data_IF_734866993753
#
_entry.id   IF_734866993753
#
_cell.length_a   1.000
_cell.length_b   1.000
_cell.length_c   1.000
_cell.angle_alpha   90.00
_cell.angle_beta   90.00
_cell.angle_gamma   90.00
#
_symmetry.space_group_name_H-M   'P 1'
#
loop_
_entity.id
_entity.type
_entity.pdbx_description
1 polymer ?
#
# COMPACT_ATOMS: atom_id res chain seq x y z
N UNK A 1 -7.44 -4.80 -20.20
CA UNK A 1 -6.94 -3.65 -19.25
C UNK A 1 -6.31 -4.44 -18.29
N UNK A 2 -4.99 -4.06 -18.11
CA UNK A 2 -3.46 -4.70 -17.35
C UNK A 2 -3.86 -4.87 -16.03
N UNK A 3 -4.93 -3.63 -15.30
CA UNK A 3 -4.93 -3.28 -14.21
C UNK A 3 -5.86 -3.85 -13.43
N UNK A 4 -6.86 -4.97 -14.15
CA UNK A 4 -8.05 -5.54 -13.78
C UNK A 4 -7.89 -6.49 -12.55
N UNK A 5 -8.88 -6.18 -11.42
CA UNK A 5 -8.95 -6.58 -10.06
C UNK A 5 -10.30 -8.19 -10.42
N UNK A 6 -10.16 -9.10 -9.58
CA UNK A 6 -11.02 -9.72 -9.35
C UNK A 6 -11.90 -9.21 -8.32
N UNK A 7 -13.25 -9.12 -8.30
CA UNK A 7 -14.11 -8.16 -7.70
C UNK A 7 -15.18 -9.36 -7.22
N UNK A 8 -15.49 -9.38 -6.00
CA UNK A 8 -16.46 -10.45 -5.18
C UNK A 8 -17.58 -9.19 -4.56
N UNK A 9 -18.10 -8.75 -5.06
CA UNK A 9 -19.46 -7.61 -4.34
C UNK A 9 -18.59 -6.36 -4.45
N UNK A 10 -18.45 -5.30 -3.00
CA UNK A 10 -18.03 -4.56 -2.89
C UNK A 10 -16.47 -4.86 -2.46
N UNK A 11 -15.77 -6.05 -2.62
CA UNK A 11 -14.66 -6.59 -2.49
C UNK A 11 -13.50 -6.86 -3.04
N UNK A 12 -12.26 -6.56 -3.07
CA UNK A 12 -11.54 -6.67 -4.72
C UNK A 12 -10.30 -7.81 -3.93
N UNK A 13 -9.56 -8.59 -5.36
CA UNK A 13 -8.54 -9.36 -5.06
C UNK A 13 -7.92 -8.05 -5.73
N UNK A 14 -7.38 -7.43 -5.19
CA UNK A 14 -6.67 -6.14 -6.00
C UNK A 14 -5.68 -6.47 -7.00
N UNK A 15 -4.84 -4.91 -6.51
CA UNK A 15 -3.64 -4.51 -7.54
C UNK A 15 -2.63 -5.75 -8.15
N UNK A 16 -2.62 -5.84 -9.45
CA UNK A 16 -1.12 -6.40 -9.96
C UNK A 16 -2.10 -7.14 -10.91
N UNK A 17 -2.82 -6.40 -11.88
CA UNK A 17 -3.57 -7.59 -13.09
C UNK A 17 -3.85 -8.52 -12.93
N UNK A 18 -4.31 -9.14 -11.84
CA UNK A 18 -4.95 -10.54 -11.43
C UNK A 18 -6.45 -10.95 -12.16
N UNK A 19 -7.24 -9.79 -12.37
CA UNK A 19 -8.51 -10.01 -13.22
C UNK A 19 -8.17 -10.37 -14.27
N UNK A 20 -6.95 -9.49 -15.16
CA UNK A 20 -6.28 -9.52 -16.64
C UNK A 20 -5.57 -11.20 -16.68
N UNK A 21 -5.60 -11.45 -15.63
CA UNK A 21 -4.97 -13.41 -15.59
C UNK A 21 -5.84 -13.78 -15.98
N UNK A 22 -6.91 -14.03 -15.28
CA UNK A 22 -7.80 -14.63 -15.20
C UNK A 22 -8.83 -14.70 -16.28
N UNK A 23 -9.03 -13.34 -16.90
CA UNK A 23 -9.73 -13.01 -17.98
C UNK A 23 -9.06 -14.08 -19.23
N UNK A 24 -7.56 -13.82 -19.33
CA UNK A 24 -6.97 -14.24 -20.02
C UNK A 24 -7.14 -15.61 -20.48
N UNK A 25 -7.37 -16.53 -19.30
CA UNK A 25 -7.35 -18.02 -19.04
C UNK A 25 -9.12 -18.54 -19.81
N UNK A 26 -9.72 -17.46 -20.08
CA UNK A 26 -11.13 -17.07 -20.33
C UNK A 26 -12.09 -18.22 -18.66
N UNK A 27 -11.93 -17.93 -17.58
CA UNK A 27 -12.03 -18.24 -16.00
C UNK A 27 -13.03 -17.20 -15.58
N UNK A 28 -14.32 -17.32 -15.69
CA UNK A 28 -15.39 -15.60 -15.63
C UNK A 28 -15.53 -15.72 -14.12
N UNK A 29 -15.63 -16.85 -13.21
CA UNK A 29 -15.38 -16.93 -12.12
C UNK A 29 -15.34 -18.18 -11.11
N UNK A 30 -14.85 -17.88 -9.89
CA UNK A 30 -14.78 -19.05 -9.00
C UNK A 30 -15.94 -18.61 -8.09
N UNK A 31 -16.60 -19.91 -7.92
CA UNK A 31 -17.75 -19.96 -6.63
C UNK A 31 -17.39 -21.15 -5.34
N UNK A 32 -17.09 -20.38 -4.12
CA UNK A 32 -17.11 -21.37 -3.11
C UNK A 32 -18.26 -21.36 -2.25
N UNK A 33 -18.86 -22.66 -2.28
CA UNK A 33 -19.68 -23.09 -1.73
C UNK A 33 -19.85 -23.47 0.17
N UNK A 34 -19.72 -22.61 1.15
CA UNK A 34 -20.09 -22.90 2.20
C UNK A 34 -20.84 -22.20 3.24
N UNK A 35 -21.34 -24.34 4.32
CA UNK A 35 -22.56 -24.08 4.99
C UNK A 35 -22.20 -23.07 5.99
N UNK A 36 -21.00 -23.11 6.78
CA UNK A 36 -20.78 -22.33 7.97
C UNK A 36 -19.45 -21.40 7.88
N UNK A 37 -19.10 -20.51 7.86
CA UNK A 37 -17.40 -19.85 8.47
C UNK A 37 -17.19 -20.15 9.75
N UNK A 38 -16.80 -20.88 10.40
CA UNK A 38 -16.33 -20.99 11.51
C UNK A 38 -15.06 -21.33 11.91
N UNK A 39 -14.42 -21.07 12.56
CA UNK A 39 -12.77 -21.47 12.67
C UNK A 39 -12.39 -22.08 14.05
N UNK A 40 -12.80 -23.44 14.03
CA UNK A 40 -12.11 -24.32 15.23
C UNK A 40 -11.17 -24.50 15.60
N UNK A 41 -10.72 -23.78 16.88
CA UNK A 41 -9.50 -23.98 17.30
C UNK A 41 -9.00 -25.05 17.73
N UNK A 42 -7.70 -25.60 17.68
CA UNK A 42 -7.58 -27.10 18.53
C UNK A 42 -7.19 -26.61 19.81
N UNK A 43 -6.61 -25.47 20.46
CA UNK A 43 -6.63 -24.77 21.74
C UNK A 43 -7.25 -23.77 21.83
N UNK A 44 -8.83 -23.99 21.48
CA UNK A 44 -10.14 -23.21 22.23
C UNK A 44 -9.69 -21.80 23.47
N UNK A 45 -8.74 -22.73 24.53
CA UNK A 45 -8.59 -21.23 25.55
C UNK A 45 -7.74 -20.44 25.46
N UNK A 46 -6.76 -20.98 24.56
CA UNK A 46 -5.48 -20.18 24.28
C UNK A 46 -5.83 -19.38 23.23
N UNK A 47 -6.33 -19.14 22.09
CA UNK A 47 -7.26 -18.93 20.95
C UNK A 47 -8.44 -17.69 21.69
N UNK A 48 -8.92 -18.02 22.69
CA UNK A 48 -9.49 -16.66 23.00
C UNK A 48 -9.03 -15.69 23.56
N UNK A 49 -8.21 -16.12 24.55
CA UNK A 49 -7.06 -15.37 25.31
C UNK A 49 -6.62 -14.58 24.43
N UNK A 50 -5.81 -14.83 23.67
CA UNK A 50 -4.91 -14.06 22.28
C UNK A 50 -6.09 -13.23 22.25
N UNK A 51 -7.11 -13.46 21.45
CA UNK A 51 -8.41 -12.58 20.57
C UNK A 51 -8.49 -11.88 21.47
N UNK A 52 -8.86 -11.94 22.64
CA UNK A 52 -9.29 -11.20 23.68
C UNK A 52 -7.59 -9.81 23.74
N UNK A 53 -6.71 -10.17 24.17
CA UNK A 53 -5.82 -9.43 23.99
C UNK A 53 -5.44 -8.53 22.74
N UNK A 54 -6.05 -9.41 21.79
CA UNK A 54 -5.62 -8.19 20.51
C UNK A 54 -6.79 -7.46 20.15
N UNK A 55 -8.25 -7.92 20.37
CA UNK A 55 -9.14 -6.96 20.39
C UNK A 55 -9.20 -6.12 21.36
N UNK A 56 -8.37 -5.76 22.43
CA UNK A 56 -8.16 -4.99 23.54
C UNK A 56 -7.50 -4.10 23.33
N UNK A 57 -6.57 -4.15 22.21
CA UNK A 57 -5.04 -3.17 21.07
C UNK A 57 -5.97 -2.73 20.63
N UNK A 58 -7.02 -3.38 19.62
CA UNK A 58 -7.48 -2.90 18.72
C UNK A 58 -8.72 -1.50 19.25
N UNK A 59 -9.09 -2.25 20.23
CA UNK A 59 -10.43 -1.54 20.93
C UNK A 59 -9.49 -0.11 21.90
N UNK A 60 -8.32 0.20 22.13
CA UNK A 60 -7.24 0.96 23.10
C UNK A 60 -6.46 1.73 21.99
N UNK A 61 -6.24 1.15 20.47
CA UNK A 61 -5.40 1.93 19.70
C UNK A 61 -6.30 3.40 19.14
N UNK A 62 -5.74 4.48 18.71
CA UNK A 62 -6.28 5.55 18.27
C UNK A 62 -6.39 5.67 17.17
N UNK A 63 -5.80 5.19 16.25
CA UNK A 63 -5.72 4.88 14.92
C UNK A 63 -6.85 3.74 14.60
N UNK A 64 -7.05 2.48 15.02
CA UNK A 64 -8.00 1.68 14.71
C UNK A 64 -9.32 1.87 15.02
N UNK A 65 -9.09 1.79 16.50
CA UNK A 65 -10.76 2.86 17.35
C UNK A 65 -11.04 3.74 17.20
N UNK A 66 -10.15 4.66 17.40
CA UNK A 66 -10.27 6.10 17.03
C UNK A 66 -10.95 6.77 15.33
N UNK A 67 -9.51 6.73 15.02
CA UNK A 67 -9.44 7.63 13.01
C UNK A 67 -10.37 6.92 12.15
N UNK A 68 -9.64 5.31 11.98
CA UNK A 68 -10.03 4.24 11.14
C UNK A 68 -11.89 4.05 11.45
N UNK A 69 -11.98 3.78 12.37
CA UNK A 69 -13.59 3.68 12.87
C UNK A 69 -14.47 4.87 12.80
N UNK A 70 -14.02 5.75 13.20
CA UNK A 70 -15.01 7.16 12.66
C UNK A 70 -14.68 7.78 11.33
N UNK A 71 -13.86 7.32 10.14
CA UNK A 71 -13.63 8.28 9.21
C UNK A 71 -13.05 7.50 7.87
N UNK A 72 -12.92 6.01 7.91
CA UNK A 72 -12.05 5.31 7.45
C UNK A 72 -10.85 5.58 7.29
N UNK A 73 -9.93 4.73 6.16
CA UNK A 73 -8.54 5.51 5.74
C UNK A 73 -8.56 6.51 5.52
N UNK A 74 -9.73 7.63 4.67
CA UNK A 74 -10.14 9.13 4.75
C UNK A 74 -9.10 9.59 6.09
N UNK A 75 -9.30 9.31 7.09
CA UNK A 75 -8.26 10.24 8.17
C UNK A 75 -6.87 9.88 7.93
N UNK A 76 -6.21 9.34 6.79
CA UNK A 76 -4.99 9.59 6.37
C UNK A 76 -4.57 10.99 5.14
N UNK A 77 -5.96 11.76 4.70
CA UNK A 77 -6.01 13.01 4.07
C UNK A 77 -5.15 13.99 4.57
N UNK A 78 -5.46 14.44 5.70
CA UNK A 78 -5.23 15.41 6.54
C UNK A 78 -3.66 15.26 7.43
N UNK A 79 -3.43 13.89 7.49
CA UNK A 79 -2.24 12.93 8.26
C UNK A 79 -1.30 13.34 6.61
N UNK A 80 -1.51 13.41 5.85
CA UNK A 80 -0.28 13.04 4.65
C UNK A 80 -0.38 13.93 3.85
N UNK A 81 -1.25 15.26 3.99
CA UNK A 81 -1.25 16.60 3.35
C UNK A 81 -0.55 17.21 4.89
N UNK A 82 -0.41 17.32 5.93
CA UNK A 82 0.29 17.74 6.60
C UNK A 82 1.90 17.32 7.00
N UNK A 83 2.16 15.98 6.64
CA UNK A 83 3.44 15.64 6.57
C UNK A 83 4.08 15.85 4.90
N UNK A 84 3.27 16.43 4.19
CA UNK A 84 3.75 16.65 2.96
C UNK A 84 4.03 15.64 2.11
N UNK A 85 3.38 14.53 2.51
CA UNK A 85 3.37 12.86 1.71
C UNK A 85 1.81 12.70 0.72
N UNK A 86 0.95 13.64 1.25
CA UNK A 86 -0.19 14.13 -0.31
C UNK A 86 0.07 13.84 -1.55
N UNK A 87 -0.18 13.32 -2.48
CA UNK A 87 -0.15 13.62 -3.81
C UNK A 87 -0.86 14.67 -4.44
N UNK A 88 -0.17 15.46 -5.08
CA UNK A 88 -0.57 16.74 -5.74
C UNK A 88 -0.38 16.92 -7.02
N UNK A 89 -1.00 16.83 -8.06
CA UNK A 89 -0.76 17.15 -9.57
C UNK A 89 0.28 16.08 -9.88
N UNK A 90 -0.22 15.16 -10.06
CA UNK A 90 0.81 14.28 -10.51
C UNK A 90 2.02 14.08 -9.89
N UNK A 91 2.28 14.10 -8.39
CA UNK A 91 2.85 13.26 -7.53
C UNK A 91 4.12 14.95 -7.90
N UNK A 92 3.58 16.27 -8.35
CA UNK A 92 4.25 17.52 -8.29
C UNK A 92 4.43 18.16 -7.16
N UNK A 93 3.68 17.92 -6.20
CA UNK A 93 3.46 18.34 -5.12
C UNK A 93 3.69 17.38 -3.42
N UNK A 94 3.18 18.12 -2.68
CA UNK A 94 3.19 16.93 -1.62
C UNK A 94 2.14 17.42 0.04
N UNK A 95 1.91 18.73 -0.47
CA UNK A 95 0.33 19.43 0.39
C UNK A 95 -0.31 20.72 -0.65
N UNK A 96 -1.63 20.62 -0.04
CA UNK A 96 -2.21 21.12 -1.27
C UNK A 96 -3.54 21.86 0.49
N UNK A 97 -3.74 23.43 -0.48
CA UNK A 97 -4.78 24.19 0.97
C UNK A 97 -6.33 23.45 0.86
N UNK A 98 -6.64 22.99 -0.22
CA UNK A 98 -8.19 22.49 0.30
C UNK A 98 -8.08 20.86 0.48
N UNK A 99 -6.87 20.31 0.69
CA UNK A 99 -7.02 18.69 0.40
C UNK A 99 -8.14 18.49 2.34
N UNK A 100 -8.25 19.51 2.76
CA UNK A 100 -9.17 19.22 3.83
C UNK A 100 -11.09 19.36 3.24
N UNK A 101 -11.12 18.89 2.03
CA UNK A 101 -12.46 19.22 1.26
C UNK A 101 -12.69 17.42 1.01
N UNK A 102 -11.43 16.76 0.79
CA UNK A 102 -11.90 15.42 0.63
C UNK A 102 -11.55 14.26 2.01
N UNK A 103 -11.44 14.73 3.22
CA UNK A 103 -10.83 14.53 3.91
C UNK A 103 -12.07 13.29 4.62
N UNK A 104 -11.51 12.22 5.27
CA UNK A 104 -12.75 11.41 6.41
C UNK A 104 -13.71 12.24 6.92
N UNK A 105 -12.94 13.24 7.87
CA UNK A 105 -13.47 14.12 9.02
C UNK A 105 -14.77 14.44 8.07
N UNK A 106 -14.42 15.41 7.10
CA UNK A 106 -15.48 16.60 6.03
C UNK A 106 -16.57 15.49 5.62
N UNK A 107 -16.30 13.95 5.30
CA UNK A 107 -16.86 13.03 4.82
C UNK A 107 -18.25 12.55 5.88
N UNK A 108 -17.52 12.21 6.64
CA UNK A 108 -18.49 11.97 8.20
C UNK A 108 -19.58 13.06 8.16
N UNK A 109 -18.90 13.72 8.53
CA UNK A 109 -20.02 15.19 8.82
C UNK A 109 -21.05 15.88 7.74
N UNK A 110 -20.44 15.58 6.23
CA UNK A 110 -21.40 15.70 5.33
C UNK A 110 -22.17 14.79 4.88
N UNK A 111 -21.82 13.80 4.49
CA UNK A 111 -22.45 12.35 3.52
C UNK A 111 -23.29 11.28 4.29
N UNK A 112 -23.57 11.50 5.59
CA UNK A 112 -24.13 10.45 6.79
C UNK A 112 -23.69 9.20 6.58
N UNK A 113 -22.33 9.22 6.83
CA UNK A 113 -21.64 8.19 6.95
C UNK A 113 -21.75 7.18 7.60
N UNK A 114 -22.09 5.64 7.27
CA UNK A 114 -22.83 4.16 7.77
C UNK A 114 -21.70 3.07 7.79
N UNK A 115 -21.40 2.13 8.79
CA UNK A 115 -20.60 1.41 8.31
C UNK A 115 -21.16 0.56 7.16
N UNK A 116 -20.09 -0.06 6.45
CA UNK A 116 -19.97 -1.00 5.41
C UNK A 116 -18.76 -2.06 5.31
N UNK A 117 -18.70 -2.77 6.65
CA UNK A 117 -17.40 -3.50 6.91
C UNK A 117 -17.29 -4.61 6.84
N UNK A 118 -15.74 -5.23 6.14
CA UNK A 118 -15.82 -6.85 6.09
C UNK A 118 -16.06 -7.59 7.45
N UNK A 119 -17.33 -8.29 7.09
CA UNK A 119 -17.07 -9.17 8.21
C UNK A 119 -16.64 -10.65 8.52
N UNK A 120 -16.80 -11.10 9.70
CA UNK A 120 -15.87 -10.39 11.05
C UNK A 120 -15.15 -9.21 10.93
N UNK A 121 -15.56 -8.42 11.60
CA UNK A 121 -14.11 -6.89 11.50
C UNK A 121 -14.86 -6.37 13.36
N UNK A 122 -13.04 -6.11 13.57
CA UNK A 122 -13.11 -5.60 14.84
C UNK A 122 -12.66 -3.70 14.72
N UNK A 123 -12.25 -3.69 13.41
CA UNK A 123 -11.46 -2.04 12.96
C UNK A 123 -12.82 -1.35 12.84
N UNK A 124 -13.39 -1.70 11.99
CA UNK A 124 -15.06 -0.99 11.24
C UNK A 124 -14.48 -0.27 10.17
N UNK A 125 -13.48 -0.26 9.56
CA UNK A 125 -13.06 1.06 8.95
C UNK A 125 -13.74 1.20 7.09
N UNK A 126 -13.97 0.49 7.20
CA UNK A 126 -15.37 0.64 5.73
C UNK A 126 -16.70 1.49 6.09
N UNK A 127 -17.10 2.31 5.28
CA UNK A 127 -18.30 3.00 5.27
C UNK A 127 -19.01 3.07 3.91
N UNK A 128 -20.10 3.22 4.07
CA UNK A 128 -20.83 4.04 3.05
C UNK A 128 -21.41 5.57 3.02
N UNK A 129 -21.90 5.74 2.38
CA UNK A 129 -22.34 7.77 2.45
C UNK A 129 -23.12 8.16 1.52
N UNK A 130 -24.01 9.14 1.62
CA UNK A 130 -25.07 9.39 0.47
C UNK A 130 -24.35 10.85 -0.45
N UNK A 131 -23.68 10.67 -1.46
CA UNK A 131 -23.21 11.34 -2.49
C UNK A 131 -24.21 12.05 -3.53
N UNK A 132 -24.10 12.95 -3.49
CA UNK A 132 -25.46 13.19 -4.76
C UNK A 132 -26.56 13.11 -4.62
N UNK A 133 -26.93 12.13 -3.31
CA UNK A 133 -28.32 11.76 -3.53
C UNK A 133 -28.47 10.08 -4.15
N UNK A 134 -26.55 9.43 -3.86
CA UNK A 134 -26.79 8.14 -4.23
C UNK A 134 -25.81 7.98 -2.89
N UNK A 135 -26.72 6.39 -2.38
CA UNK A 135 -25.71 5.36 -1.29
C UNK A 135 -25.15 5.07 -1.84
N UNK A 136 -23.65 5.43 -1.76
CA UNK A 136 -22.62 4.21 -2.41
C UNK A 136 -21.53 3.59 -1.15
N UNK A 137 -20.21 3.05 -1.68
CA UNK A 137 -19.16 3.22 -0.75
C UNK A 137 -18.40 4.24 -0.71
N UNK A 138 -18.12 4.99 0.34
CA UNK A 138 -17.08 5.82 0.73
C UNK A 138 -15.74 5.81 0.16
N UNK A 139 -15.50 6.18 -1.15
CA UNK A 139 -13.75 5.81 -1.62
C UNK A 139 -12.71 5.84 -0.37
N UNK A 140 -11.79 4.91 -0.47
CA UNK A 140 -10.57 4.49 0.60
C UNK A 140 -9.63 5.67 0.13
N UNK A 141 -8.80 5.84 0.83
CA UNK A 141 -7.57 7.30 0.98
C UNK A 141 -7.06 6.64 -0.35
N UNK A 142 -6.49 5.70 -0.60
CA UNK A 142 -5.81 5.73 -2.01
C UNK A 142 -6.78 6.26 -3.17
N UNK A 143 -7.92 5.73 -2.86
CA UNK A 143 -8.48 6.36 -4.58
C UNK A 143 -9.26 7.94 -4.02
N UNK A 144 -9.53 8.76 -3.21
CA UNK A 144 -8.97 9.63 -2.61
C UNK A 144 -8.15 10.70 -3.18
N UNK A 145 -7.19 10.40 -2.92
CA UNK A 145 -5.41 10.90 -2.81
C UNK A 145 -5.36 10.59 -4.11
N UNK A 146 -5.46 10.18 -4.86
CA UNK A 146 -5.29 9.99 -6.44
C UNK A 146 -6.43 10.38 -7.41
N UNK A 147 -7.63 10.59 -7.34
CA UNK A 147 -8.28 10.84 -7.46
C UNK A 147 -8.60 12.42 -7.60
N UNK A 148 -8.54 12.74 -6.46
CA UNK A 148 -8.96 14.20 -5.72
C UNK A 148 -7.65 15.18 -5.96
N UNK A 149 -6.66 14.79 -5.08
CA UNK A 149 -5.47 15.66 -5.13
C UNK A 149 -4.42 15.70 -5.75
N UNK A 150 -4.17 14.30 -6.57
CA UNK A 150 -3.78 14.04 -7.55
C UNK A 150 -3.47 14.80 -8.53
N UNK A 151 -5.31 15.15 -8.85
CA UNK A 151 -5.89 15.67 -10.11
C UNK A 151 -6.08 16.79 -10.05
N UNK A 152 -6.06 17.18 -9.07
CA UNK A 152 -6.61 18.68 -8.42
C UNK A 152 -7.82 18.74 -7.94
N UNK A 153 -8.63 17.99 -8.15
CA UNK A 153 -10.24 17.49 -7.77
C UNK A 153 -10.34 17.71 -6.33
N UNK A 154 -11.33 18.52 -5.95
CA UNK A 154 -11.26 18.75 -4.10
C UNK A 154 -13.20 18.28 -4.21
N UNK A 155 -13.95 17.38 -5.04
CA UNK A 155 -15.14 17.36 -5.09
C UNK A 155 -15.38 15.71 -4.35
N UNK A 156 -15.90 15.67 -3.65
CA UNK A 156 -15.94 13.91 -3.14
C UNK A 156 -17.20 12.94 -3.36
N UNK A 157 -18.18 13.88 -4.42
CA UNK A 157 -19.61 13.18 -5.27
C UNK A 157 -18.72 13.12 -6.44
N UNK A 158 -17.91 13.70 -6.98
CA UNK A 158 -17.53 13.55 -8.22
C UNK A 158 -16.27 12.07 -7.94
N UNK A 159 -15.66 12.40 -6.76
CA UNK A 159 -14.70 10.92 -6.82
C UNK A 159 -15.81 9.50 -6.28
N UNK A 160 -16.13 9.92 -5.47
CA UNK A 160 -17.56 8.52 -5.28
C UNK A 160 -18.19 8.32 -6.75
N UNK A 161 -18.53 9.09 -7.67
CA UNK A 161 -18.94 8.96 -8.93
C UNK A 161 -17.75 7.79 -9.70
N UNK A 162 -16.60 8.33 -9.56
CA UNK A 162 -15.70 8.00 -10.07
C UNK A 162 -15.31 6.22 -9.63
N UNK A 163 -15.07 6.32 -8.34
CA UNK A 163 -15.21 4.90 -7.60
C UNK A 163 -15.60 3.73 -7.87
N UNK A 164 -17.20 4.08 -7.97
CA UNK A 164 -18.35 3.38 -8.25
C UNK A 164 -18.01 3.07 -9.71
N UNK A 165 -17.80 3.72 -10.56
CA UNK A 165 -17.62 3.41 -12.33
C UNK A 165 -16.36 2.12 -12.26
N UNK A 166 -15.00 2.71 -11.29
CA UNK A 166 -14.10 1.30 -11.16
C UNK A 166 -14.39 0.34 -10.86
N UNK A 167 -15.02 0.72 -9.42
CA UNK A 167 -15.75 -0.80 -9.54
C UNK A 167 -16.61 -1.42 -9.71
N UNK A 168 -17.66 -1.31 -10.60
CA UNK A 168 -18.23 -1.91 -11.73
C UNK A 168 -17.73 -2.81 -12.95
N UNK A 169 -16.67 -1.76 -13.63
CA UNK A 169 -15.98 -2.08 -14.64
C UNK A 169 -14.41 -2.73 -13.79
N UNK A 170 -14.72 -3.43 -12.74
CA UNK A 170 -13.25 -4.10 -12.09
C UNK A 170 -11.97 -3.56 -12.32
N UNK A 171 -11.99 -2.11 -12.04
CA UNK A 171 -10.46 -1.47 -12.10
C UNK A 171 -9.80 -1.25 -10.80
N UNK A 172 -8.69 -1.40 -10.90
CA UNK A 172 -7.48 -0.54 -9.75
C UNK A 172 -7.87 0.76 -10.00
N UNK A 173 -8.11 1.13 -8.86
CA UNK A 173 -8.28 2.83 -8.64
C UNK A 173 -7.51 3.70 -8.77
N UNK A 174 -5.95 3.11 -8.04
CA UNK A 174 -5.16 3.67 -8.49
C UNK A 174 -3.97 3.84 -9.53
N UNK A 175 -4.19 2.32 -10.03
CA UNK A 175 -3.77 2.09 -11.55
C UNK A 175 -4.59 3.30 -12.19
N UNK A 176 -5.87 3.55 -12.68
CA UNK A 176 -6.48 4.31 -13.40
C UNK A 176 -6.48 5.68 -12.48
N UNK A 177 -6.55 6.16 -11.39
CA UNK A 177 -6.24 7.48 -11.38
C UNK A 177 -4.89 7.94 -11.46
N UNK A 178 -3.73 7.76 -11.74
CA UNK A 178 -2.67 7.63 -11.77
C UNK A 178 -1.87 7.78 -13.11
N UNK A 179 -2.77 6.73 -14.30
CA UNK A 179 -2.56 6.75 -15.40
C UNK A 179 -3.84 7.66 -16.08
N UNK A 180 -4.55 8.42 -15.50
CA UNK A 180 -5.29 9.61 -16.09
C UNK A 180 -4.10 10.97 -15.67
N UNK A 181 -3.77 10.80 -14.48
CA UNK A 181 -2.96 11.78 -14.07
C UNK A 181 -1.71 12.22 -15.22
N UNK A 182 -0.74 10.81 -15.58
CA UNK A 182 -0.18 10.89 -16.31
C UNK A 182 -0.74 11.35 -17.88
N UNK A 183 -1.71 10.64 -18.32
CA UNK A 183 -2.71 11.48 -19.58
C UNK A 183 -2.74 12.94 -19.36
N UNK A 184 -3.26 13.78 -18.49
CA UNK A 184 -3.57 15.15 -17.83
C UNK A 184 -1.81 15.84 -18.21
N UNK A 185 -0.87 15.60 -17.81
CA UNK A 185 0.18 15.84 -17.76
C UNK A 185 1.06 15.52 -18.99
N UNK A 186 0.60 14.63 -19.95
CA UNK A 186 1.07 14.86 -21.36
C UNK A 186 0.45 15.04 -22.28
N UNK A 187 -1.19 15.33 -21.48
CA UNK A 187 -1.92 16.56 -22.69
C UNK A 187 -1.10 17.80 -22.38
N UNK A 188 -0.74 18.45 -21.67
CA UNK A 188 -0.34 19.56 -20.96
C UNK A 188 1.45 19.54 -21.99
N UNK A 189 1.74 18.77 -21.68
CA UNK A 189 3.66 18.81 -22.58
C UNK A 189 3.08 18.39 -23.97
N UNK A 190 2.15 18.22 -25.17
CA UNK A 190 1.58 18.41 -25.93
C UNK A 190 2.16 16.52 -26.69
N UNK A 191 2.13 15.78 -25.69
CA UNK A 191 3.11 14.79 -26.05
C UNK A 191 1.44 13.09 -26.17
N UNK A 192 0.14 13.92 -25.55
CA UNK A 192 -1.05 12.83 -26.13
C UNK A 192 -2.17 13.79 -25.71
N UNK A 193 -2.76 13.77 -27.05
CA UNK A 193 -4.20 14.28 -26.29
C UNK A 193 -5.55 13.75 -25.78
N UNK A 194 -5.76 13.70 -24.84
CA UNK A 194 -6.46 13.71 -23.78
C UNK A 194 -7.59 14.16 -23.76
N UNK A 195 -7.49 15.46 -24.19
CA UNK A 195 -8.81 16.52 -23.37
C UNK A 195 -8.89 16.88 -22.08
N UNK A 196 -7.58 15.48 -21.37
CA UNK A 196 -8.39 15.79 -19.68
C UNK A 196 -7.27 16.87 -19.26
N UNK A 197 -7.57 17.50 -18.09
CA UNK A 197 -7.07 19.09 -17.67
C UNK A 197 -6.91 18.34 -16.09
N UNK A 198 -5.90 18.78 -15.07
CA UNK A 198 -5.81 19.04 -13.95
C UNK A 198 -7.03 20.33 -13.42
N UNK A 199 -7.69 20.14 -12.60
CA UNK A 199 -8.60 20.68 -11.69
C UNK A 199 -9.86 20.90 -12.21
N UNK A 200 -10.45 20.35 -13.61
CA UNK A 200 -11.55 19.55 -14.39
C UNK A 200 -11.82 18.59 -13.94
N UNK A 201 -13.17 17.82 -13.41
CA UNK A 201 -13.61 16.99 -13.60
C UNK A 201 -14.71 16.25 -14.66
N UNK A 202 -14.34 17.29 -15.92
CA UNK A 202 -14.76 17.11 -17.04
C UNK A 202 -14.24 15.91 -17.72
N UNK A 203 -14.77 14.96 -19.03
CA UNK A 203 -14.39 13.56 -19.33
C UNK A 203 -14.01 13.16 -18.61
N UNK A 204 -13.53 12.78 -17.04
CA UNK A 204 -12.69 11.87 -16.61
C UNK A 204 -13.62 10.59 -16.46
N UNK A 205 -15.20 10.61 -16.42
CA UNK A 205 -16.10 9.20 -16.55
C UNK A 205 -16.21 8.63 -17.31
N UNK A 206 -16.48 9.51 -18.46
CA UNK A 206 -16.05 8.90 -20.12
C UNK A 206 -14.79 8.45 -20.38
N UNK A 207 -13.33 9.09 -19.53
CA UNK A 207 -12.15 8.01 -20.25
C UNK A 207 -12.45 7.09 -19.01
N UNK A 208 -12.79 6.75 -17.82
CA UNK A 208 -12.86 5.42 -17.12
C UNK A 208 -13.94 4.48 -17.55
N UNK A 209 -14.85 4.49 -18.31
CA UNK A 209 -15.89 3.74 -19.03
C UNK A 209 -14.94 3.65 -20.37
N UNK A 210 -14.02 4.44 -21.14
CA UNK A 210 -13.81 3.99 -22.38
C UNK A 210 -12.56 3.15 -22.06
N UNK A 211 -11.55 3.29 -20.63
CA UNK A 211 -11.15 2.19 -19.77
C UNK A 211 -11.26 0.81 -19.88
N UNK A 212 -12.77 0.82 -19.30
CA UNK A 212 -12.94 -0.20 -19.09
C UNK A 212 -13.51 -1.36 -20.28
N UNK A 213 -13.79 -0.35 -21.20
CA UNK A 213 -14.50 -1.16 -23.01
C UNK A 213 -13.37 -1.21 -23.55
N UNK A 214 -12.27 -0.96 -23.30
CA UNK A 214 -11.49 -0.90 -24.08
C UNK A 214 -11.66 0.12 -25.59
N UNK A 215 -12.17 1.19 -25.56
CA UNK A 215 -12.55 2.29 -26.56
C UNK A 215 -11.91 3.54 -26.57
N UNK A 216 -11.94 4.00 -27.72
CA UNK A 216 -11.43 5.74 -27.79
C UNK A 216 -9.68 5.53 -26.97
N UNK A 217 -9.73 6.83 -26.07
CA UNK A 217 -8.55 6.79 -25.49
C UNK A 217 -8.32 5.92 -24.37
N UNK A 218 -8.92 5.54 -24.29
CA UNK A 218 -9.47 3.91 -23.01
C UNK A 218 -8.11 2.96 -23.53
N UNK A 219 -8.68 2.72 -24.76
CA UNK A 219 -7.32 1.64 -25.14
C UNK A 219 -5.94 1.60 -24.60
N UNK A 220 -5.35 3.22 -25.01
CA UNK A 220 -3.75 3.04 -24.37
C UNK A 220 -4.16 2.70 -22.91
N UNK A 221 -4.89 3.83 -22.25
CA UNK A 221 -4.75 4.49 -20.75
C UNK A 221 -5.00 2.70 -19.98
N UNK A 222 -5.99 1.89 -21.07
CA UNK A 222 -6.01 0.29 -20.10
C UNK A 222 -4.96 -0.12 -20.05
N UNK A 223 -3.95 0.05 -21.08
CA UNK A 223 -2.62 -0.73 -21.05
C UNK A 223 -1.46 0.04 -19.26
N UNK A 224 -1.70 1.47 -19.08
CA UNK A 224 -1.24 1.97 -17.55
C UNK A 224 -0.53 2.28 -18.20
N UNK A 225 0.13 3.39 -17.24
CA UNK A 225 1.46 4.78 -17.04
C UNK A 225 2.71 4.23 -18.09
N UNK A 226 3.18 2.94 -17.56
CA UNK A 226 4.27 2.80 -18.06
C UNK A 226 4.01 2.65 -19.43
N UNK A 227 2.92 2.02 -19.87
CA UNK A 227 3.16 1.54 -21.51
C UNK A 227 3.12 2.98 -22.13
N UNK A 228 2.03 3.70 -21.94
CA UNK A 228 1.76 5.28 -22.49
C UNK A 228 2.83 5.59 -22.82
N UNK A 229 3.59 5.93 -21.75
CA UNK A 229 4.80 6.39 -21.65
C UNK A 229 5.71 5.97 -22.50
N UNK A 230 5.89 4.83 -22.59
CA UNK A 230 7.02 4.08 -23.58
C UNK A 230 6.22 4.05 -25.07
N UNK A 231 5.10 4.57 -24.92
CA UNK A 231 4.70 4.81 -26.28
C UNK A 231 4.73 6.28 -27.20
N UNK A 232 4.37 7.12 -26.16
CA UNK A 232 4.09 8.50 -26.33
C UNK A 232 5.14 9.33 -25.32
N UNK A 233 5.66 9.19 -24.77
CA UNK A 233 7.10 10.07 -24.01
C UNK A 233 6.54 10.37 -22.58
N UNK A 234 7.08 10.91 -21.83
CA UNK A 234 6.57 11.36 -20.74
C UNK A 234 7.09 10.21 -19.15
N UNK A 235 7.90 9.66 -20.07
CA UNK A 235 8.80 8.44 -18.76
C UNK A 235 9.03 8.75 -17.48
N UNK A 236 9.50 10.26 -17.36
CA UNK A 236 9.86 10.94 -16.01
C UNK A 236 8.80 11.13 -14.85
N UNK A 237 7.94 11.44 -15.81
CA UNK A 237 6.73 11.28 -14.57
C UNK A 237 5.25 10.44 -14.67
N UNK A 238 5.93 8.98 -15.32
CA UNK A 238 5.16 7.91 -16.02
C UNK A 238 5.11 7.70 -14.13
N UNK A 239 4.45 7.42 -13.10
CA UNK A 239 4.31 7.27 -11.67
C UNK A 239 4.09 5.71 -11.47
N UNK A 240 4.85 4.92 -11.88
CA UNK A 240 5.14 3.33 -11.43
C UNK A 240 6.67 2.92 -11.20
N UNK A 241 6.08 1.97 -10.67
CA UNK A 241 7.49 0.81 -10.08
C UNK A 241 7.40 -0.52 -11.08
N UNK A 242 7.96 -1.02 -11.72
CA UNK A 242 7.89 -2.10 -12.43
C UNK A 242 6.39 -2.65 -12.97
N UNK A 243 5.67 -1.32 -13.65
CA UNK A 243 4.52 -1.27 -14.11
C UNK A 243 3.51 -1.20 -13.49
N UNK A 244 3.48 -1.13 -12.06
CA UNK A 244 2.51 -0.89 -11.10
C UNK A 244 2.44 0.75 -10.80
N UNK A 245 1.29 1.01 -11.10
CA UNK A 245 1.60 2.40 -10.73
C UNK A 245 1.49 2.62 -9.58
N UNK A 246 2.17 4.18 -8.07
CA UNK A 246 2.25 4.23 -7.16
C UNK A 246 1.04 4.60 -6.09
N UNK A 247 0.72 3.96 -4.98
CA UNK A 247 -0.39 4.74 -4.31
C UNK A 247 0.68 5.89 -3.60
N UNK A 248 -1.39 6.14 -2.72
CA UNK A 248 -0.78 8.12 -2.48
C UNK A 248 -0.12 8.75 -1.61
N UNK A 249 0.94 7.53 -1.50
CA UNK A 249 2.32 8.50 -0.52
C UNK A 249 3.65 8.94 -1.13
N UNK A 250 3.78 9.93 -1.38
CA UNK A 250 4.75 10.46 -2.30
C UNK A 250 6.37 10.21 -1.02
N UNK A 251 7.13 9.46 -1.91
CA UNK A 251 8.49 8.65 -0.90
C UNK A 251 9.51 9.81 -0.62
N UNK A 252 9.30 11.29 -1.56
CA UNK A 252 10.39 12.20 -1.08
C UNK A 252 9.89 12.93 0.64
N UNK A 253 9.00 12.47 0.93
CA UNK A 253 8.85 12.55 2.32
C UNK A 253 9.25 11.93 3.25
N UNK A 254 9.05 10.15 3.18
CA UNK A 254 9.35 8.97 3.47
C UNK A 254 9.87 8.32 3.04
N UNK A 255 11.78 8.48 2.81
CA UNK A 255 12.68 7.76 1.99
C UNK A 255 12.67 6.30 2.01
N UNK A 256 12.41 5.53 3.38
CA UNK A 256 12.19 4.14 3.62
C UNK A 256 11.20 3.90 3.04
N UNK A 257 9.51 4.47 2.55
CA UNK A 257 9.12 4.02 1.71
C UNK A 257 9.29 4.36 0.53
N UNK A 258 9.87 4.79 -0.26
CA UNK A 258 10.65 4.77 -1.19
C UNK A 258 11.93 4.07 -1.48
N UNK A 259 12.22 3.42 -0.75
CA UNK A 259 12.89 2.09 -0.71
C UNK A 259 12.13 0.83 -0.93
N UNK A 260 11.06 0.79 -0.15
CA UNK A 260 9.79 -0.15 -0.05
C UNK A 260 9.57 -0.03 -1.63
N UNK A 261 9.18 0.53 -1.87
CA UNK A 261 8.33 0.87 -3.57
C UNK A 261 9.32 0.46 -4.60
N UNK A 262 10.40 0.96 -4.34
CA UNK A 262 11.70 0.54 -5.50
C UNK A 262 12.13 -0.93 -5.32
N UNK A 263 12.06 -2.22 -3.85
CA UNK A 263 12.29 -3.06 -4.04
C UNK A 263 11.00 -4.05 -3.75
N UNK A 264 9.79 -3.35 -3.83
CA UNK A 264 8.87 -4.26 -3.57
C UNK A 264 8.43 -5.36 -4.85
N UNK A 265 8.78 -7.08 -4.72
CA UNK A 265 8.07 -8.48 -5.66
C UNK A 265 7.15 -7.52 -6.38
N UNK A 266 6.07 -6.92 -6.14
CA UNK A 266 4.51 -6.85 -7.49
C UNK A 266 4.81 -5.50 -7.81
N UNK A 267 6.06 -4.62 -7.31
CA UNK A 267 6.06 -3.16 -8.10
C UNK A 267 5.52 -2.11 -6.87
N UNK A 268 4.92 -1.19 -6.92
CA UNK A 268 4.43 0.09 -6.31
C UNK A 268 4.01 0.21 -5.42
N UNK A 269 4.07 -1.07 -4.15
CA UNK A 269 2.55 -0.75 -3.35
C UNK A 269 3.28 -0.78 -1.69
N UNK A 270 2.05 0.04 -1.71
CA UNK A 270 2.49 0.69 -0.01
C UNK A 270 2.36 -0.21 0.75
N UNK A 271 1.48 -1.29 0.64
CA UNK A 271 1.10 -2.04 1.60
C UNK A 271 2.29 -3.67 1.95
N UNK A 272 3.93 -3.53 1.26
CA UNK A 272 4.59 -4.25 1.53
C UNK A 272 5.36 -3.93 2.87
N UNK A 273 5.70 -2.65 3.03
CA UNK A 273 6.20 -2.59 4.75
C UNK A 273 5.34 -1.43 5.28
N UNK A 274 4.45 -0.50 4.87
CA UNK A 274 3.98 0.43 5.19
C UNK A 274 4.61 1.50 5.74
N UNK A 275 6.52 1.79 5.59
CA UNK A 275 7.19 2.47 6.20
C UNK A 275 6.64 3.95 6.49
N UNK A 276 6.02 4.70 5.55
CA UNK A 276 5.31 5.71 5.48
C UNK A 276 4.63 6.11 7.23
N UNK A 277 3.93 4.96 7.72
CA UNK A 277 3.76 5.34 8.98
C UNK A 277 4.49 6.35 9.90
N UNK A 278 5.29 4.40 10.26
CA UNK A 278 6.63 5.23 11.04
C UNK A 278 7.49 6.39 10.62
N UNK A 279 7.55 6.67 9.44
CA UNK A 279 8.21 8.13 9.22
C UNK A 279 7.59 8.72 8.97
N UNK A 280 6.68 9.04 8.23
CA UNK A 280 5.33 10.41 8.40
C UNK A 280 4.88 10.88 9.26
N UNK A 281 3.49 9.90 9.41
CA UNK A 281 2.33 9.95 10.87
C UNK A 281 3.05 9.67 12.49
N UNK A 282 3.86 8.54 12.51
CA UNK A 282 4.39 8.31 13.85
C UNK A 282 5.96 9.37 14.19
N UNK A 283 6.17 9.60 13.35
CA UNK A 283 7.71 10.12 13.39
C UNK A 283 8.37 9.35 14.18
N UNK A 284 8.56 8.10 14.23
CA UNK A 284 9.25 7.26 15.06
C UNK A 284 10.32 6.64 14.40
N UNK A 285 10.18 7.62 13.14
CA UNK A 285 12.00 6.70 12.35
C UNK A 285 11.69 8.11 11.81
N UNK A 286 13.56 8.81 11.18
CA UNK A 286 13.03 9.83 10.64
C UNK A 286 12.77 9.67 9.12
N UNK A 287 11.41 11.19 8.57
CA UNK A 287 11.76 10.60 7.13
C UNK A 287 12.51 10.62 6.06
N UNK A 288 13.74 11.53 6.67
CA UNK A 288 14.99 11.99 4.92
C UNK A 288 16.13 10.96 5.69
N UNK A 289 16.38 10.35 6.46
CA UNK A 289 17.59 9.74 6.87
C UNK A 289 17.50 8.80 6.17
N UNK A 290 18.82 8.30 5.53
CA UNK A 290 19.05 6.83 5.02
C UNK A 290 19.34 5.65 6.26
N UNK A 291 19.95 6.05 7.16
CA UNK A 291 20.33 5.10 8.23
C UNK A 291 19.55 4.54 8.36
N UNK A 292 19.69 2.95 8.85
CA UNK A 292 18.62 2.15 9.29
C UNK A 292 17.77 1.74 8.26
N UNK A 293 16.91 2.47 7.36
CA UNK A 293 16.00 2.24 6.44
C UNK A 293 15.66 1.09 5.59
N UNK A 294 17.39 0.58 5.34
CA UNK A 294 17.18 -1.06 4.68
C UNK A 294 17.25 -2.25 5.33
N UNK A 295 17.55 -2.17 7.00
CA UNK A 295 17.15 -3.26 8.00
C UNK A 295 15.48 -3.09 7.79
N UNK A 296 15.08 -1.87 8.67
CA UNK A 296 13.24 -1.66 8.53
C UNK A 296 12.90 -2.22 7.47
N UNK A 297 13.46 -1.78 6.00
CA UNK A 297 12.18 -2.30 5.21
C UNK A 297 12.27 -4.14 5.09
N UNK A 298 13.73 -4.47 4.75
CA UNK A 298 13.96 -5.73 5.42
C UNK A 298 12.89 -6.22 5.84
N UNK A 299 12.81 -6.00 7.43
CA UNK A 299 11.85 -6.33 8.51
C UNK A 299 10.70 -6.44 8.15
N UNK A 300 9.97 -5.84 8.38
CA UNK A 300 8.64 -5.42 7.46
C UNK A 300 8.40 -6.05 6.42
N UNK A 301 8.50 -6.36 5.18
CA UNK A 301 8.88 -7.09 4.29
C UNK A 301 8.10 -8.06 4.36
N UNK A 302 9.25 -8.22 5.57
CA UNK A 302 9.25 -10.35 5.96
C UNK A 302 7.84 -10.30 6.90
N UNK A 303 7.75 -9.48 7.80
CA UNK A 303 6.34 -9.39 8.49
C UNK A 303 5.29 -9.09 7.85
N UNK A 304 5.01 -8.72 6.89
CA UNK A 304 3.89 -8.17 6.08
C UNK A 304 3.80 -9.85 5.44
N UNK A 305 4.48 -9.89 4.49
CA UNK A 305 4.55 -11.41 4.07
C UNK A 305 4.05 -12.57 4.85
N UNK A 306 4.78 -13.00 6.13
CA UNK A 306 4.10 -13.67 7.24
C UNK A 306 2.71 -13.49 7.65
N UNK A 307 2.17 -11.88 7.90
CA UNK A 307 0.81 -11.61 7.96
C UNK A 307 0.14 -12.12 6.41
N UNK A 308 0.44 -11.76 5.65
CA UNK A 308 -0.64 -12.27 4.76
C UNK A 308 -0.61 -13.65 4.19
N UNK A 309 0.34 -14.51 4.37
CA UNK A 309 -0.09 -15.98 4.33
C UNK A 309 -1.28 -16.31 5.80
N UNK A 310 -1.29 -15.44 6.64
CA UNK A 310 -2.39 -15.69 7.50
C UNK A 310 -3.78 -15.62 7.48
N UNK A 311 -3.68 -14.74 6.29
CA UNK A 311 -4.65 -14.08 5.91
C UNK A 311 -5.67 -12.88 6.75
N UNK A 312 -4.30 -12.43 7.60
CA UNK A 312 -4.59 -10.99 8.38
C UNK A 312 -4.92 -9.77 8.07
N UNK A 313 -6.02 -9.01 8.24
CA UNK A 313 -6.21 -7.64 8.23
C UNK A 313 -4.72 -6.67 8.37
N UNK A 314 -4.15 -5.97 7.47
CA UNK A 314 -2.68 -5.21 7.52
C UNK A 314 -3.40 -4.22 8.77
N UNK A 315 -4.34 -3.77 8.85
CA UNK A 315 -4.64 -2.33 10.05
C UNK A 315 -4.48 -3.36 11.41
N UNK A 316 -4.53 -4.30 11.28
CA UNK A 316 -4.54 -4.52 13.10
C UNK A 316 -2.54 -5.15 13.33
N UNK A 317 -1.92 -4.92 12.70
CA UNK A 317 -0.52 -4.23 12.93
C UNK A 317 -0.44 -2.76 13.43
N UNK A 318 -1.07 -1.62 13.08
CA UNK A 318 -1.15 -0.67 13.77
C UNK A 318 -0.95 -1.26 15.46
N UNK A 319 -2.25 -1.74 16.08
CA UNK A 319 -2.44 -2.01 17.24
C UNK A 319 -1.59 -2.87 17.92
N UNK A 320 -1.19 -3.98 17.17
CA UNK A 320 0.17 -4.82 17.52
C UNK A 320 1.56 -4.06 17.38
N UNK A 321 1.84 -2.82 16.94
CA UNK A 321 2.82 -2.48 17.10
C UNK A 321 2.98 -1.36 18.02
N UNK A 322 1.90 -0.54 18.11
CA UNK A 322 1.95 0.81 19.04
C UNK A 322 1.42 0.51 20.51
N UNK A 323 0.46 -0.52 21.10
CA UNK A 323 0.02 -0.92 21.80
C UNK A 323 0.89 -1.67 22.92
N UNK A 324 1.52 -2.43 22.46
CA UNK A 324 2.92 -3.19 23.53
C UNK A 324 3.75 -2.01 24.61
N UNK A 325 3.57 -2.08 25.77
CA UNK A 325 4.18 -0.98 26.98
C UNK A 325 5.54 -0.80 26.67
N UNK A 326 6.31 -1.54 26.00
CA UNK A 326 7.74 -0.89 25.70
C UNK A 326 7.12 0.17 24.54
N UNK A 327 6.63 0.16 23.57
CA UNK A 327 6.70 1.12 22.67
C UNK A 327 5.20 2.51 22.88
N UNK A 328 4.70 1.92 23.15
CA UNK A 328 3.12 2.91 23.93
C UNK A 328 4.18 3.96 24.84
N UNK A 329 4.63 3.81 26.13
CA UNK A 329 5.28 4.48 27.16
C UNK A 329 6.84 5.02 26.75
N UNK A 330 7.50 4.58 25.30
CA UNK A 330 8.62 5.09 25.13
C UNK A 330 8.41 6.17 24.52
N UNK A 331 8.95 7.81 24.44
CA UNK A 331 8.54 9.11 24.26
C UNK A 331 8.99 8.68 22.70
N UNK A 332 8.71 9.53 21.58
CA UNK A 332 8.53 9.69 19.98
C UNK A 332 10.25 9.85 20.24
N UNK A 333 10.89 10.85 20.58
CA UNK A 333 12.61 11.14 20.15
C UNK A 333 13.23 9.92 20.37
N UNK A 334 13.24 9.39 22.00
CA UNK A 334 13.51 8.01 21.99
C UNK A 334 13.60 6.78 21.35
N UNK A 335 12.47 6.70 20.71
CA UNK A 335 12.08 5.67 19.22
C UNK A 335 12.67 6.14 18.04
N UNK A 336 13.03 7.01 17.94
CA UNK A 336 13.63 8.07 16.70
C UNK A 336 15.10 7.68 16.53
N UNK A 337 15.87 7.78 17.97
CA UNK A 337 16.87 7.39 18.29
C UNK A 337 17.49 5.96 18.14
N UNK A 338 16.61 5.09 18.82
CA UNK A 338 16.88 3.67 18.97
C UNK A 338 16.67 3.30 16.96
N UNK A 339 15.75 3.86 16.31
CA UNK A 339 15.46 3.13 15.06
C UNK A 339 16.20 3.70 13.99
N UNK A 340 16.98 4.98 14.49
CA UNK A 340 17.82 5.50 13.96
C UNK A 340 19.59 5.05 13.85
N UNK A 341 19.80 4.26 15.06
CA UNK A 341 21.24 4.46 15.70
C UNK A 341 20.95 3.05 15.45
N UNK A 342 20.09 2.35 16.65
CA UNK A 342 20.68 0.64 16.73
C UNK A 342 19.31 -0.14 16.42
N UNK A 343 18.77 0.42 14.74
CA UNK A 343 17.85 -0.41 14.10
C UNK A 343 17.71 -1.78 14.52
N UNK A 344 18.86 -2.73 14.73
CA UNK A 344 18.72 -4.27 15.05
C UNK A 344 17.44 -4.39 16.37
N UNK A 345 18.49 -3.46 17.17
CA UNK A 345 17.67 -3.92 18.71
C UNK A 345 16.58 -3.39 18.93
N UNK A 346 15.93 -2.54 18.13
CA UNK A 346 14.69 -1.57 18.15
C UNK A 346 13.38 -2.46 17.12
N UNK A 347 14.17 -3.41 16.21
CA UNK A 347 13.18 -4.01 15.32
C UNK A 347 12.61 -5.46 16.46
N UNK A 348 13.99 -6.24 17.04
CA UNK A 348 13.96 -7.31 17.69
C UNK A 348 13.18 -6.74 19.42
N UNK A 349 13.06 -6.17 19.52
CA UNK A 349 11.84 -5.41 20.95
C UNK A 349 10.57 -5.48 20.42
N UNK A 350 9.90 -5.05 19.41
CA UNK A 350 8.79 -5.29 18.66
C UNK A 350 8.24 -6.29 18.94
N UNK A 351 6.96 -6.52 19.58
CA UNK A 351 6.30 -7.77 20.29
C UNK A 351 5.34 -8.51 19.04
N UNK A 352 5.78 -9.35 18.13
CA UNK A 352 5.08 -9.37 16.68
C UNK A 352 4.43 -10.78 17.64
N UNK A 353 4.41 -11.04 18.69
CA UNK A 353 3.80 -12.91 18.81
C UNK A 353 2.38 -13.19 19.28
N UNK A 354 1.73 -11.69 18.59
CA UNK A 354 0.00 -12.19 19.11
C UNK A 354 -0.27 -13.31 17.24
N UNK A 355 0.23 -12.81 16.52
CA UNK A 355 0.29 -13.89 15.23
C UNK A 355 0.66 -15.06 15.09
N UNK A 356 1.69 -15.25 15.52
CA UNK A 356 2.37 -16.86 15.84
C UNK A 356 1.26 -17.47 16.79
N UNK A 357 1.37 -16.87 17.78
CA UNK A 357 0.22 -17.60 19.15
C UNK A 357 -1.47 -17.47 18.71
N UNK A 358 -1.97 -16.96 17.85
CA UNK A 358 -3.10 -17.46 17.34
C UNK A 358 -2.77 -18.46 16.35
N UNK A 359 -1.69 -18.47 15.33
CA UNK A 359 -1.59 -19.96 14.29
C UNK A 359 -1.20 -20.93 15.20
N UNK A 360 -0.92 -21.35 16.40
CA UNK A 360 -0.42 -22.15 17.25
C UNK A 360 -1.34 -22.70 18.17
N UNK A 361 -2.50 -21.98 18.40
CA UNK A 361 -3.62 -21.93 18.54
C UNK A 361 -4.41 -22.70 18.10
N UNK A 362 -5.08 -22.67 16.99
CA UNK A 362 -5.38 -22.98 15.62
C UNK A 362 -5.15 -24.20 15.72
N UNK A 363 -3.87 -24.38 15.48
CA UNK A 363 -3.17 -25.48 14.68
C UNK A 363 -2.94 -26.84 16.12
N UNK A 364 -3.29 -26.73 17.39
CA UNK A 364 -3.33 -26.95 18.85
C UNK A 364 -1.94 -27.65 19.10
N UNK A 365 -1.02 -26.90 18.74
CA UNK A 365 0.78 -26.66 18.93
C UNK A 365 1.04 -25.98 20.28
N UNK A 366 2.13 -26.42 20.37
CA UNK A 366 2.56 -25.34 21.88
C UNK A 366 3.35 -24.12 21.40
N UNK A 367 3.16 -22.71 22.00
CA UNK A 367 3.75 -22.03 21.77
C UNK A 367 4.77 -21.33 22.17
N UNK A 368 5.97 -21.60 22.01
CA UNK A 368 7.47 -20.81 22.70
C UNK A 368 7.28 -20.14 21.81
N UNK A 369 7.22 -18.50 23.17
CA UNK A 369 7.52 -17.45 22.63
C UNK A 369 8.52 -17.08 21.68
N UNK A 370 10.11 -17.03 22.11
CA UNK A 370 11.09 -16.90 21.05
C UNK A 370 11.13 -17.22 19.73
N UNK A 371 10.91 -18.68 20.32
CA UNK A 371 11.23 -19.41 18.77
C UNK A 371 10.10 -19.73 17.91
N UNK A 372 8.71 -18.56 18.38
CA UNK A 372 7.74 -18.88 17.68
C UNK A 372 7.87 -17.93 16.82
N UNK A 373 8.42 -16.62 17.30
CA UNK A 373 8.61 -15.48 16.69
C UNK A 373 9.75 -15.38 15.68
N UNK A 374 10.81 -16.54 16.03
CA UNK A 374 12.04 -16.64 15.00
C UNK A 374 11.43 -17.16 13.48
N UNK A 375 10.39 -18.04 14.20
CA UNK A 375 9.72 -19.10 12.56
C UNK A 375 8.77 -18.40 12.57
N UNK A 376 7.98 -17.29 12.25
CA UNK A 376 7.07 -16.38 12.07
C UNK A 376 8.10 -15.54 11.09
N UNK A 377 9.35 -14.90 11.63
CA UNK A 377 9.93 -14.00 11.10
C UNK A 377 10.68 -15.11 9.94
N UNK A 378 10.86 -16.39 9.85
CA UNK A 378 11.95 -16.72 8.64
C UNK A 378 10.74 -17.06 7.71
N UNK A 379 9.48 -17.71 7.80
CA UNK A 379 8.61 -17.93 7.14
C UNK A 379 8.10 -16.94 6.00
N UNK A 380 8.25 -15.34 6.70
CA UNK A 380 7.71 -14.22 5.91
C UNK A 380 9.45 -14.17 4.97
N UNK A 381 9.98 -14.19 6.17
CA UNK A 381 11.97 -14.15 4.76
C UNK A 381 11.16 -14.95 3.82
N UNK A 382 11.38 -16.23 4.03
CA UNK A 382 11.00 -17.28 2.20
C UNK A 382 10.07 -16.90 1.97
N UNK A 383 8.68 -16.71 2.14
CA UNK A 383 7.81 -16.19 1.40
C UNK A 383 8.53 -14.58 0.71
N UNK A 384 8.86 -14.00 1.08
CA UNK A 384 9.56 -12.65 0.19
C UNK A 384 10.95 -13.01 -0.88
N UNK A 385 11.33 -13.84 -0.12
CA UNK A 385 12.95 -14.10 -0.91
C UNK A 385 12.56 -15.08 -2.51
N UNK A 386 11.43 -15.86 -2.24
CA UNK A 386 10.59 -16.98 -2.98
C UNK A 386 9.86 -15.93 -4.27
N UNK A 387 9.39 -15.25 -4.19
CA UNK A 387 8.60 -14.25 -4.88
C UNK A 387 9.74 -13.28 -5.55
N UNK A 388 11.39 -12.75 -4.78
CA UNK A 388 11.92 -12.52 -5.33
C UNK A 388 12.80 -13.27 -6.48
N UNK A 389 13.27 -14.36 -6.07
CA UNK A 389 13.88 -15.61 -7.06
C UNK A 389 12.66 -15.79 -8.01
N UNK A 390 11.26 -16.15 -8.27
CA UNK A 390 10.57 -16.19 -9.36
C UNK A 390 10.31 -14.96 -10.24
N UNK A 391 10.68 -13.66 -9.56
CA UNK A 391 10.63 -12.52 -10.66
C UNK A 391 12.21 -12.53 -11.16
N UNK A 392 12.94 -12.88 -10.57
CA UNK A 392 14.52 -13.11 -11.31
C UNK A 392 14.43 -14.02 -12.19
N UNK A 393 13.64 -14.80 -12.26
CA UNK A 393 13.70 -15.63 -13.48
C UNK A 393 12.82 -14.96 -14.43
N UNK A 394 12.30 -14.38 -14.64
CA UNK A 394 11.16 -13.51 -15.00
C UNK A 394 12.18 -11.97 -15.47
N UNK A 395 13.19 -12.06 -15.15
CA UNK A 395 14.24 -11.10 -15.77
C UNK A 395 14.38 -9.66 -14.72
N UNK A 396 13.17 -9.70 -14.03
CA UNK A 396 13.53 -8.46 -12.99
C UNK A 396 15.16 -8.67 -12.30
N UNK A 397 15.39 -7.20 -12.60
CA UNK A 397 16.65 -7.14 -11.69
C UNK A 397 17.00 -5.95 -11.36
N UNK A 398 18.16 -5.23 -10.78
CA UNK A 398 18.40 -4.20 -10.32
C UNK A 398 17.90 -2.82 -11.02
N UNK A 399 18.17 -2.87 -12.16
CA UNK A 399 17.06 -2.07 -12.90
C UNK A 399 15.91 -1.42 -13.34
N UNK A 400 15.38 -2.55 -12.87
CA UNK A 400 13.89 -2.29 -12.00
C UNK A 400 13.49 -2.17 -11.36
N UNK A 401 14.88 -2.25 -9.65
CA UNK A 401 14.31 -1.42 -8.51
C UNK A 401 15.23 -0.15 -8.39
N UNK A 402 13.93 0.64 -8.80
CA UNK A 402 14.24 2.08 -9.18
C UNK A 402 12.88 2.80 -9.07
N UNK A 403 12.49 4.03 -8.89
CA UNK A 403 12.02 5.07 -8.51
C UNK A 403 11.57 5.73 -9.83
N UNK A 404 10.41 6.36 -10.15
CA UNK A 404 10.00 7.61 -11.52
C UNK A 404 11.07 8.25 -11.37
N UNK A 405 11.42 8.66 -12.89
CA UNK A 405 12.36 10.28 -12.52
C UNK A 405 12.19 11.46 -12.06
N UNK A 406 10.60 11.78 -11.91
CA UNK A 406 10.13 12.83 -10.75
C UNK A 406 10.92 12.98 -9.22
N UNK A 407 10.85 11.77 -8.61
CA UNK A 407 11.21 11.43 -7.37
C UNK A 407 12.85 11.15 -7.18
N UNK A 408 13.17 10.85 -7.96
CA UNK A 408 15.05 10.97 -8.25
C UNK A 408 15.19 12.35 -8.31
N UNK A 409 14.95 13.46 -9.19
CA UNK A 409 15.29 14.15 -9.82
C UNK A 409 14.68 15.61 -9.66
N UNK A 410 13.79 15.80 -9.15
CA UNK A 410 12.76 16.70 -8.38
C UNK A 410 12.27 16.75 -7.02
N UNK A 411 12.33 18.03 -6.53
CA UNK A 411 12.39 18.04 -5.28
C UNK A 411 10.81 18.47 -5.30
N UNK A 412 10.20 18.26 -4.43
CA UNK A 412 8.54 18.89 -4.30
C UNK A 412 8.28 19.97 -4.32
N UNK A 413 6.88 21.03 -4.95
CA UNK A 413 7.24 22.15 -4.79
C UNK A 413 6.49 22.77 -3.13
N UNK A 414 6.49 22.09 -2.06
CA UNK A 414 6.16 22.00 -1.13
C UNK A 414 7.81 21.67 0.05
N UNK A 415 8.83 21.57 -0.40
CA UNK A 415 9.64 21.26 0.30
C UNK A 415 10.33 22.27 -0.27
N UNK A 416 11.10 23.78 0.60
CA UNK A 416 12.15 24.43 0.35
C UNK A 416 13.55 24.19 0.07
N UNK A 417 13.66 22.56 1.03
CA UNK A 417 14.56 21.96 0.48
C UNK A 417 15.22 20.99 -0.63
N UNK A 418 13.82 20.87 -1.62
CA UNK A 418 13.93 20.75 -2.86
C UNK A 418 14.75 18.82 -3.06
N UNK A 419 14.17 18.35 -1.87
CA UNK A 419 14.56 17.10 -1.40
C UNK A 419 14.22 15.73 -2.41
N UNK A 420 14.99 14.99 -2.99
CA UNK A 420 14.48 13.67 -3.59
C UNK A 420 15.12 12.54 -2.93
N UNK A 421 14.49 11.36 -3.69
CA UNK A 421 14.85 10.23 -2.82
C UNK A 421 16.52 9.55 -3.47
N UNK A 422 17.25 9.23 -2.26
CA UNK A 422 18.49 8.65 -2.39
C UNK A 422 18.63 7.29 -2.31
N UNK A 423 17.90 6.55 -3.29
CA UNK A 423 17.82 5.41 -3.91
C UNK A 423 18.70 4.34 -3.59
N UNK A 424 19.85 4.49 -4.81
CA UNK A 424 21.22 4.24 -4.87
C UNK A 424 21.67 3.66 -3.93
N UNK A 425 22.18 4.91 -2.39
CA UNK A 425 22.63 4.68 -1.29
C UNK A 425 22.39 3.69 -0.44
N UNK A 426 20.84 3.52 -0.43
CA UNK A 426 20.01 2.36 0.34
C UNK A 426 19.79 1.07 -0.13
N UNK A 427 19.81 1.25 -1.36
CA UNK A 427 19.62 -0.34 -2.41
C UNK A 427 20.64 -1.20 -2.16
N UNK A 428 21.79 -0.63 -2.58
CA UNK A 428 23.06 -1.14 -2.12
C UNK A 428 23.18 -2.05 -0.43
N UNK A 429 22.86 -1.45 0.42
CA UNK A 429 22.54 -1.84 1.82
C UNK A 429 21.87 -2.50 1.98
N UNK A 430 20.46 -2.50 1.35
CA UNK A 430 19.44 -3.39 1.23
C UNK A 430 19.58 -4.56 0.68
N UNK A 431 20.18 -4.85 -0.44
CA UNK A 431 20.89 -5.91 -1.06
C UNK A 431 21.57 -6.68 0.18
N UNK A 432 22.64 -6.39 -0.11
CA UNK A 432 23.35 -6.56 1.29
C UNK A 432 22.85 -7.27 2.64
N UNK A 433 22.10 -6.34 3.10
CA UNK A 433 21.03 -6.86 4.53
C UNK A 433 19.90 -7.72 3.57
N UNK A 434 19.43 -8.13 2.56
CA UNK A 434 18.87 -9.30 2.51
C UNK A 434 19.93 -10.53 2.10
N UNK A 435 20.78 -10.29 1.51
CA UNK A 435 22.17 -11.96 1.06
C UNK A 435 21.74 -12.05 -0.58
N UNK A 436 21.35 -10.39 -1.36
CA UNK A 436 21.18 -10.55 -2.38
C UNK A 436 22.46 -10.21 -3.05
N UNK A 437 23.16 -10.32 -4.17
CA UNK A 437 24.30 -9.58 -5.25
C UNK A 437 24.01 -8.52 -5.43
N UNK A 438 24.74 -8.00 -6.15
CA UNK A 438 24.72 -6.34 -7.06
C UNK A 438 24.03 -5.92 -7.96
N UNK A 439 23.24 -7.47 -8.33
CA UNK A 439 22.12 -7.39 -9.48
C UNK A 439 20.48 -7.45 -8.63
N UNK A 440 20.95 -7.51 -7.28
CA UNK A 440 19.55 -8.08 -6.66
C UNK A 440 18.79 -9.23 -6.69
N UNK A 441 19.37 -10.26 -7.20
CA UNK A 441 19.65 -11.55 -6.74
C UNK A 441 19.79 -12.56 -5.96
N UNK A 442 18.58 -13.48 -5.14
CA UNK A 442 18.99 -14.16 -4.23
C UNK A 442 20.17 -15.00 -4.45
N UNK A 443 21.27 -15.00 -3.38
CA UNK A 443 22.47 -16.12 -4.24
C UNK A 443 22.08 -17.00 -3.17
N UNK A 444 22.86 -18.17 -4.09
CA UNK A 444 22.47 -19.72 -3.60
C UNK A 444 22.81 -19.94 -1.90
N UNK A 445 23.63 -19.05 -1.13
CA UNK A 445 23.21 -19.37 0.16
C UNK A 445 22.54 -18.71 0.67
N UNK A 446 21.28 -17.90 0.52
CA UNK A 446 20.74 -17.49 0.58
C UNK A 446 19.19 -18.23 0.02
N UNK A 447 19.08 -19.06 -0.39
CA UNK A 447 17.90 -19.93 -1.05
C UNK A 447 18.11 -21.55 -0.12
N UNK A 448 19.86 -21.68 -0.04
CA UNK A 448 19.60 -23.17 0.78
C UNK A 448 19.61 -22.92 1.76
N UNK A 449 20.03 -21.85 2.09
CA UNK A 449 19.13 -21.24 4.06
C UNK A 449 17.89 -21.29 4.35
N UNK A 450 17.15 -21.27 3.40
CA UNK A 450 15.68 -20.87 3.20
C UNK A 450 15.47 -21.90 2.59
N UNK A 451 15.77 -22.80 2.40
CA UNK A 451 15.10 -24.36 1.78
C UNK A 451 14.38 -23.71 0.78
N UNK A 452 14.91 -23.19 -0.33
CA UNK A 452 14.40 -22.79 -1.59
C UNK A 452 15.05 -23.28 -2.70
N UNK A 453 14.18 -24.53 -3.62
CA UNK A 453 14.65 -25.49 -4.48
C UNK A 453 15.45 -24.29 -5.25
N UNK A 454 16.27 -24.76 -5.77
CA UNK A 454 16.69 -24.11 -7.11
C UNK A 454 16.88 -25.00 -8.23
N UNK A 455 15.64 -24.78 -8.84
CA UNK A 455 15.27 -25.76 -10.12
C UNK A 455 15.47 -25.10 -11.13
N UNK A 456 16.00 -25.54 -12.25
CA UNK A 456 16.87 -25.65 -13.32
C UNK A 456 15.66 -24.65 -14.79
#
# INVERSE_FOLDING_TARGET
MRYANICSGHRFLGRGGMGAVMGSKNLKAVVALGKEYKILPKNAKQFNKVKKQLNGYINNNNITAGSYRSFGTNANVNLSNAAGILPVRNFSGGSHGEAHKISGELMAEKHETKYNTCKPCSILCGHKGNFGGKVTSVPEYETIGLFGSNLLIFDPVKIAEWNDICSEMGMDTISAAVTIAWAMEATEKGLYDSKLKFGSPDGVAEALAEIGHMKGIGKDLAMGSRWCAKKYGGEEFAINVKGMEMAAYDPRGCVGHGLSYATANRGACHLSTSMFTLEAFFNMASPYAKRGKHTMVKFFEGVYAAMNSLHICHFTAFAIFLEPPLIKFTPVPGLKLLTQNLTPLALNLMDISIWPQLWHAVMGKTYIPYLGMLKFRKTGERIHVLERYMNTREGISKKDDTLPGRFLNEGRKSDVKGRTVPIEKMLKKYYRARGYDENGIPTDRLLKRLGIPQRV
#
